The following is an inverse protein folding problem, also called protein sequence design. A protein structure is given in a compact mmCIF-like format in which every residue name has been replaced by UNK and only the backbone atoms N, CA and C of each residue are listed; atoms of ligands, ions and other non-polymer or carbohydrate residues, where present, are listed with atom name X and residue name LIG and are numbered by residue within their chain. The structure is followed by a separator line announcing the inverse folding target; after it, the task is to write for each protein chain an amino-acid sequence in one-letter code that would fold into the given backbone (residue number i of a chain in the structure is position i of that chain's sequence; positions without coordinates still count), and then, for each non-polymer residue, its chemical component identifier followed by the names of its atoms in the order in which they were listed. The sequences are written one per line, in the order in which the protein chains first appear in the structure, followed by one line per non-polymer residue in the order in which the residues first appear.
data_IF_122963421297
#
_entry.id   IF_122963421297
#
_cell.length_a   1.000
_cell.length_b   1.000
_cell.length_c   1.000
_cell.angle_alpha   90.00
_cell.angle_beta   90.00
_cell.angle_gamma   90.00
#
_symmetry.space_group_name_H-M   'P 1'
#
loop_
_entity.id
_entity.type
_entity.pdbx_description
1 polymer ?
#
# COMPACT_ATOMS: atom_id res chain seq x y z
N UNK A 1 9.77 -44.65 2.11
CA UNK A 1 10.66 -43.75 2.82
C UNK A 1 10.34 -41.97 1.67
N UNK A 2 10.77 -42.21 0.64
CA UNK A 2 11.10 -40.98 -0.07
C UNK A 2 9.67 -40.65 -0.25
N UNK A 3 8.52 -41.18 -0.66
CA UNK A 3 7.27 -40.74 -0.48
C UNK A 3 6.73 -39.77 0.09
N UNK A 4 6.78 -39.85 1.49
CA UNK A 4 6.86 -38.97 2.97
C UNK A 4 7.38 -38.10 2.75
N UNK A 5 8.77 -37.18 2.17
CA UNK A 5 9.36 -36.37 2.40
C UNK A 5 8.46 -35.35 1.49
N UNK A 6 8.52 -35.51 0.74
CA UNK A 6 7.44 -35.38 -0.77
C UNK A 6 6.27 -34.70 -0.37
N UNK A 7 5.39 -34.82 0.54
CA UNK A 7 3.78 -34.45 0.85
C UNK A 7 4.61 -33.42 2.16
N UNK A 8 5.45 -33.62 2.26
CA UNK A 8 6.12 -32.53 3.65
C UNK A 8 6.53 -31.16 3.47
N UNK A 9 6.93 -31.46 1.96
CA UNK A 9 7.45 -30.24 1.18
C UNK A 9 6.42 -29.23 0.47
N UNK A 10 5.16 -30.21 0.11
CA UNK A 10 3.86 -29.42 -0.27
C UNK A 10 3.40 -28.46 0.89
N UNK A 11 3.54 -28.44 1.79
CA UNK A 11 2.90 -27.97 3.20
C UNK A 11 3.42 -26.90 3.51
N UNK A 12 4.70 -26.64 3.08
CA UNK A 12 5.91 -25.21 3.14
C UNK A 12 4.95 -24.18 1.98
N UNK A 13 3.93 -24.07 1.04
CA UNK A 13 3.53 -23.24 0.28
C UNK A 13 3.64 -21.70 1.26
N UNK A 14 4.15 -20.53 1.51
CA UNK A 14 4.42 -19.61 1.64
C UNK A 14 3.67 -18.96 1.06
N UNK A 15 2.44 -18.97 1.22
CA UNK A 15 1.35 -17.59 0.74
C UNK A 15 2.06 -16.16 0.96
N UNK A 16 2.54 -15.58 0.21
CA UNK A 16 3.17 -14.30 0.05
C UNK A 16 1.75 -13.64 1.18
N UNK A 17 2.29 -13.28 2.20
CA UNK A 17 1.47 -11.76 2.73
C UNK A 17 0.56 -11.22 1.77
N UNK A 18 -0.83 -10.74 1.98
CA UNK A 18 -1.57 -9.98 0.79
C UNK A 18 -1.22 -8.28 1.57
N UNK A 19 -1.19 -7.62 0.36
CA UNK A 19 -0.98 -6.30 0.04
C UNK A 19 -1.99 -5.12 0.68
N UNK A 20 -2.16 -4.70 2.11
CA UNK A 20 -3.06 -3.93 2.12
C UNK A 20 -3.26 -2.78 1.65
N UNK A 21 -3.81 -1.93 0.64
CA UNK A 21 -4.19 -1.01 0.05
C UNK A 21 -5.17 0.20 0.99
N UNK A 22 -4.58 1.25 1.64
CA UNK A 22 -5.74 1.69 2.31
C UNK A 22 -5.86 3.49 1.43
N UNK A 23 -6.58 3.94 1.90
CA UNK A 23 -7.25 5.08 1.28
C UNK A 23 -7.55 6.30 2.88
N UNK A 24 -7.56 7.53 2.38
CA UNK A 24 -7.99 8.64 2.81
C UNK A 24 -9.72 8.81 2.97
N UNK A 25 -10.59 9.68 3.93
CA UNK A 25 -11.37 9.68 4.06
C UNK A 25 -12.15 10.66 3.44
N UNK A 26 -12.11 10.73 1.90
CA UNK A 26 -12.82 11.22 0.89
C UNK A 26 -12.52 10.29 -0.58
N UNK A 27 -14.12 10.54 -1.35
CA UNK A 27 -14.41 10.05 -2.18
C UNK A 27 -13.33 9.45 -3.20
N UNK A 28 -13.02 10.62 -3.89
CA UNK A 28 -11.98 10.23 -4.75
C UNK A 28 -10.15 9.39 -4.34
N UNK A 29 -9.97 10.03 -2.99
CA UNK A 29 -9.10 8.82 -2.45
C UNK A 29 -9.82 6.69 -2.48
N UNK A 30 -10.85 6.98 -1.87
CA UNK A 30 -11.42 5.72 -2.16
C UNK A 30 -11.57 4.76 -3.64
N UNK A 31 -12.02 5.55 -4.50
CA UNK A 31 -12.09 5.28 -6.09
C UNK A 31 -10.51 4.91 -6.22
N UNK A 32 -9.41 5.80 -6.33
CA UNK A 32 -8.27 5.30 -6.57
C UNK A 32 -7.66 3.91 -5.79
N UNK A 33 -7.85 4.23 -4.32
CA UNK A 33 -7.42 3.04 -4.16
C UNK A 33 -8.18 1.60 -4.23
N UNK A 34 -8.85 1.74 -4.88
CA UNK A 34 -9.73 0.48 -5.25
C UNK A 34 -9.62 0.11 -6.59
N UNK A 35 -8.96 0.98 -7.52
CA UNK A 35 -8.25 1.21 -8.45
C UNK A 35 -7.30 0.00 -8.69
N UNK A 36 -6.48 0.79 -7.43
CA UNK A 36 -4.96 0.11 -7.31
C UNK A 36 -5.44 -1.45 -7.20
N UNK A 37 -5.95 -1.63 -6.03
CA UNK A 37 -6.73 -3.04 -5.37
C UNK A 37 -6.54 -3.65 -6.38
N UNK A 38 -7.42 -3.48 -7.56
CA UNK A 38 -8.11 -4.47 -8.00
C UNK A 38 -7.14 -4.44 -9.56
N UNK A 39 -6.03 -3.00 -10.00
CA UNK A 39 -4.81 -3.94 -10.59
C UNK A 39 -4.30 -4.75 -9.78
N UNK A 40 -3.97 -4.85 -8.96
CA UNK A 40 -2.60 -5.77 -7.87
C UNK A 40 -3.44 -7.13 -7.94
N UNK A 41 -4.73 -7.25 -7.68
CA UNK A 41 -5.68 -8.43 -7.87
C UNK A 41 -5.70 -8.83 -9.29
N UNK A 42 -5.43 -8.36 -10.58
CA UNK A 42 -5.57 -8.59 -11.51
C UNK A 42 -4.02 -9.12 -12.14
N UNK A 43 -2.77 -8.68 -11.58
CA UNK A 43 -1.36 -9.28 -11.72
C UNK A 43 -1.18 -10.15 -10.58
N UNK A 44 -2.12 -11.06 -9.89
CA UNK A 44 -2.06 -12.27 -9.17
C UNK A 44 -1.95 -11.84 -6.98
N UNK A 45 -1.76 -10.59 -7.23
CA UNK A 45 -1.45 -10.55 -5.51
C UNK A 45 -2.92 -10.41 -4.87
N UNK A 46 -2.88 -11.04 -4.12
CA UNK A 46 -3.88 -10.91 -2.64
C UNK A 46 -3.54 -9.73 -2.07
N UNK A 47 -4.98 -9.12 -2.28
CA UNK A 47 -4.96 -7.64 -1.97
C UNK A 47 -6.25 -7.39 -0.67
N UNK A 48 -5.65 -7.15 0.94
CA UNK A 48 -6.65 -6.43 1.45
C UNK A 48 -6.57 -5.21 1.75
N UNK A 49 -8.32 -4.27 1.83
CA UNK A 49 -8.30 -2.85 1.61
C UNK A 49 -8.55 -2.20 3.38
N UNK A 50 -7.72 -0.94 2.84
CA UNK A 50 -8.06 -0.69 4.35
C UNK A 50 -8.38 0.97 3.96
N UNK A 51 -9.86 0.70 4.15
CA UNK A 51 -10.78 2.30 3.39
C UNK A 51 -10.99 2.70 4.70
N UNK A 52 -10.37 4.55 4.34
CA UNK A 52 -11.38 5.65 5.12
C UNK A 52 -10.45 6.01 6.29
N UNK A 53 -9.29 5.67 6.54
CA UNK A 53 -8.39 5.82 7.78
C UNK A 53 -8.37 6.92 8.30
N UNK A 54 -8.70 8.35 7.42
CA UNK A 54 -8.27 9.81 8.10
C UNK A 54 -7.85 10.65 7.11
N UNK A 55 -7.67 11.50 7.80
CA UNK A 55 -6.12 12.37 6.75
C UNK A 55 -5.15 11.77 6.40
N UNK A 56 -4.28 13.08 5.50
CA UNK A 56 -3.49 13.07 5.13
C UNK A 56 -2.31 12.18 5.69
N UNK A 57 -2.19 12.98 6.87
CA UNK A 57 -1.10 12.24 8.00
C UNK A 57 -1.15 10.89 8.64
N UNK A 58 -2.54 10.61 9.29
CA UNK A 58 -2.87 9.31 9.66
C UNK A 58 -2.73 8.51 8.63
N UNK A 59 -3.10 8.60 7.33
CA UNK A 59 -2.35 7.51 6.18
C UNK A 59 -1.26 7.59 5.96
N UNK A 60 -0.14 8.27 6.37
CA UNK A 60 1.20 8.49 6.14
C UNK A 60 1.50 7.70 6.94
N UNK A 61 1.38 8.17 8.54
CA UNK A 61 1.50 7.23 9.75
C UNK A 61 1.34 5.21 9.57
N UNK A 62 0.13 5.56 8.92
CA UNK A 62 0.02 3.69 8.71
C UNK A 62 1.02 3.45 7.42
N UNK A 63 1.19 4.02 6.78
CA UNK A 63 2.35 3.58 5.65
C UNK A 63 3.45 3.56 6.09
N UNK A 64 3.56 4.61 7.48
CA UNK A 64 5.09 4.70 8.04
C UNK A 64 5.25 3.03 8.91
N UNK A 65 4.14 2.80 9.67
CA UNK A 65 3.57 1.69 10.46
C UNK A 65 3.62 0.57 9.86
N UNK A 66 3.42 0.28 8.67
CA UNK A 66 2.84 -0.84 8.14
C UNK A 66 1.64 -1.64 8.36
N UNK A 67 0.60 -0.65 8.73
CA UNK A 67 -0.90 -0.89 8.69
C UNK A 67 -1.24 -0.76 7.11
N UNK A 68 -0.44 -0.30 6.14
CA UNK A 68 -0.92 -0.29 4.87
C UNK A 68 0.23 -0.25 3.90
N UNK A 69 0.54 -0.76 3.09
CA UNK A 69 1.47 -1.56 2.06
C UNK A 69 1.32 0.20 0.92
N UNK A 70 0.25 0.50 0.54
CA UNK A 70 0.39 2.48 -0.11
C UNK A 70 -1.20 2.10 0.08
N UNK A 71 -1.17 3.93 -0.19
CA UNK A 71 -1.95 4.52 -0.67
C UNK A 71 -1.98 5.86 -1.53
N UNK A 72 -3.16 6.50 -2.16
CA UNK A 72 -3.48 7.74 -2.69
C UNK A 72 -2.73 9.09 -2.32
N UNK A 73 -1.97 9.17 -2.57
CA UNK A 73 -1.45 10.68 -2.44
C UNK A 73 -1.05 11.94 -3.49
N UNK A 74 -1.02 13.18 -2.67
CA UNK A 74 -0.95 13.84 -3.46
C UNK A 74 -0.09 14.48 -3.38
N UNK A 75 1.42 14.85 -4.46
CA UNK A 75 2.26 15.07 -4.85
C UNK A 75 2.81 16.87 -3.93
N UNK A 76 1.66 17.88 -3.45
CA UNK A 76 1.62 18.81 -3.30
C UNK A 76 1.26 18.72 -1.32
N UNK A 77 0.63 17.67 -1.37
CA UNK A 77 0.08 17.51 0.34
C UNK A 77 1.25 16.84 0.93
N UNK A 78 1.71 15.80 0.25
CA UNK A 78 3.38 15.09 0.50
C UNK A 78 4.27 16.23 1.12
N UNK A 79 4.74 17.07 0.17
CA UNK A 79 5.84 18.12 0.46
C UNK A 79 5.59 19.28 1.44
N UNK A 80 4.06 19.58 1.36
CA UNK A 80 4.07 20.28 2.70
C UNK A 80 3.47 20.02 3.74
N UNK A 81 2.53 19.09 3.86
CA UNK A 81 2.08 18.32 5.27
C UNK A 81 2.78 17.54 5.95
N UNK A 82 3.24 16.42 5.04
CA UNK A 82 3.56 15.10 5.36
C UNK A 82 5.66 15.32 5.73
N UNK A 83 5.87 15.98 4.55
CA UNK A 83 7.21 16.13 4.60
C UNK A 83 8.58 17.76 5.16
N UNK A 84 7.23 18.46 5.28
CA UNK A 84 7.41 20.05 5.45
C UNK A 84 8.67 20.49 4.92
N UNK A 85 8.31 20.11 3.36
CA UNK A 85 9.33 20.51 2.71
C UNK A 85 8.92 21.50 0.96
N UNK A 86 8.23 22.69 1.38
CA UNK A 86 6.93 22.95 0.33
C UNK A 86 7.58 23.22 -1.04
N UNK A 87 9.37 23.75 -1.22
CA UNK A 87 10.18 23.60 -2.39
C UNK A 87 10.02 22.68 -3.01
N UNK A 88 9.81 21.31 -2.25
CA UNK A 88 9.66 20.10 -3.36
C UNK A 88 8.60 19.62 -4.14
N UNK A 89 9.34 19.49 -5.37
CA UNK A 89 7.99 19.26 -6.64
C UNK A 89 8.52 18.29 -7.40
N UNK A 90 7.79 18.09 -8.65
CA UNK A 90 8.31 17.14 -9.58
C UNK A 90 9.41 15.94 -9.45
N UNK A 91 9.95 15.79 -9.71
CA UNK A 91 11.05 14.30 -9.54
C UNK A 91 11.87 14.66 -8.32
N UNK A 92 12.77 16.04 -8.06
CA UNK A 92 13.21 16.09 -6.64
C UNK A 92 12.07 15.67 -5.59
N UNK A 93 10.87 15.46 -6.06
CA UNK A 93 9.81 15.24 -4.95
C UNK A 93 9.65 13.70 -4.62
N UNK A 94 9.63 12.78 -5.74
CA UNK A 94 9.92 11.55 -6.04
C UNK A 94 11.48 10.91 -5.32
N UNK A 95 12.22 11.46 -6.00
CA UNK A 95 13.65 11.26 -5.35
C UNK A 95 13.92 11.09 -3.63
N UNK A 96 12.94 11.71 -3.06
CA UNK A 96 12.73 11.85 -1.47
C UNK A 96 12.37 10.69 -1.34
N UNK A 97 11.33 10.16 -1.72
CA UNK A 97 10.18 9.16 -1.08
C UNK A 97 10.69 7.40 -1.48
#
# INVERSE_FOLDING_TARGET
MIRAIALLLLLWSTAAPALTVGSKRFAESHVLAEIAAQLLEREGFAVERAHGLGGSLIAWEALGAGDIDLYPAYTGTLARAVLKAPSLSGAALRERL
#
